data_IF_689460087255
#
_entry.id   IF_689460087255
#
_cell.length_a   1.000
_cell.length_b   1.000
_cell.length_c   1.000
_cell.angle_alpha   90.00
_cell.angle_beta   90.00
_cell.angle_gamma   90.00
#
_symmetry.space_group_name_H-M   'P 1'
#
loop_
_entity.id
_entity.type
_entity.pdbx_description
1 polymer ?
#
# COMPACT_ATOMS: atom_id res chain seq x y z
N UNK A 1 -39.79 35.92 9.26
CA UNK A 1 -38.69 35.90 9.90
C UNK A 1 -37.78 33.83 10.16
N UNK A 2 -38.89 33.24 9.97
CA UNK A 2 -38.64 31.73 10.02
C UNK A 2 -37.55 31.70 9.08
N UNK A 3 -38.28 31.98 7.65
CA UNK A 3 -37.35 31.50 6.22
C UNK A 3 -35.96 32.01 6.42
N UNK A 4 -35.41 33.48 7.41
CA UNK A 4 -34.50 33.80 7.20
C UNK A 4 -33.23 33.17 8.36
N UNK A 5 -33.89 32.34 9.08
CA UNK A 5 -33.26 31.68 10.07
C UNK A 5 -33.00 30.20 9.42
N UNK A 6 -33.34 29.42 8.64
CA UNK A 6 -33.41 28.30 7.95
C UNK A 6 -32.06 28.91 6.74
N UNK A 7 -31.91 29.72 6.14
CA UNK A 7 -31.08 29.91 5.21
C UNK A 7 -29.63 30.19 5.92
N UNK A 8 -29.67 30.81 7.20
CA UNK A 8 -28.60 31.05 7.75
C UNK A 8 -27.94 29.40 8.45
N UNK A 9 -28.93 28.77 9.10
CA UNK A 9 -28.34 27.64 9.64
C UNK A 9 -28.37 26.15 8.25
N UNK A 10 -28.30 26.20 7.06
CA UNK A 10 -28.00 25.91 5.80
C UNK A 10 -26.52 26.38 5.56
N UNK A 11 -26.42 27.30 5.36
CA UNK A 11 -25.01 27.85 5.11
C UNK A 11 -24.22 27.75 6.43
N UNK A 12 -24.60 27.85 7.63
CA UNK A 12 -23.71 27.06 8.46
C UNK A 12 -22.90 25.73 8.79
N UNK A 13 -23.85 25.01 8.21
CA UNK A 13 -24.14 23.72 7.96
C UNK A 13 -23.08 23.32 6.98
N UNK A 14 -22.80 24.01 5.97
CA UNK A 14 -22.35 23.71 4.56
C UNK A 14 -20.40 24.12 4.78
N UNK A 15 -20.63 25.44 5.36
CA UNK A 15 -18.76 25.90 6.28
C UNK A 15 -18.69 24.57 6.87
N UNK A 16 -19.52 24.61 7.66
CA UNK A 16 -18.40 23.40 8.72
C UNK A 16 -18.50 22.28 8.17
N UNK A 17 -18.97 21.41 7.28
CA UNK A 17 -18.65 20.46 6.70
C UNK A 17 -17.53 20.78 5.78
N UNK A 18 -17.29 21.43 4.83
CA UNK A 18 -16.22 22.20 4.69
C UNK A 18 -14.72 22.19 5.28
N UNK A 19 -14.59 22.57 6.22
CA UNK A 19 -13.50 21.97 7.21
C UNK A 19 -12.65 20.71 7.72
N UNK A 20 -14.19 20.04 7.55
CA UNK A 20 -14.31 18.55 7.59
C UNK A 20 -13.34 18.08 6.64
N UNK A 21 -13.47 18.49 5.62
CA UNK A 21 -13.04 17.65 4.49
C UNK A 21 -11.36 18.20 4.32
N UNK A 22 -11.13 19.00 4.51
CA UNK A 22 -9.43 19.61 4.79
C UNK A 22 -8.82 18.80 5.29
N UNK A 23 -8.65 19.09 6.36
CA UNK A 23 -8.11 18.42 7.58
C UNK A 23 -7.57 17.33 7.62
N UNK A 24 -7.52 16.43 6.52
CA UNK A 24 -7.43 14.68 6.58
C UNK A 24 -6.20 14.70 5.48
N UNK A 25 -5.81 16.23 4.91
CA UNK A 25 -4.72 16.19 3.83
C UNK A 25 -3.56 16.09 4.72
N UNK A 26 -3.01 15.27 5.34
CA UNK A 26 -1.74 14.63 6.11
C UNK A 26 -0.45 14.92 4.87
N UNK A 27 0.30 15.26 5.63
CA UNK A 27 1.53 15.99 5.02
C UNK A 27 2.26 14.47 4.39
N UNK A 28 2.27 14.84 3.19
CA UNK A 28 2.52 13.33 2.15
C UNK A 28 4.19 12.96 2.57
N UNK A 29 4.79 11.80 2.75
CA UNK A 29 5.97 11.67 3.47
C UNK A 29 6.56 10.63 2.87
N UNK A 30 5.50 10.27 1.00
CA UNK A 30 6.31 9.18 0.20
C UNK A 30 5.89 9.50 -0.94
N UNK A 31 6.73 9.99 -1.65
CA UNK A 31 6.30 10.57 -3.33
C UNK A 31 5.96 9.04 -4.01
N UNK A 32 6.94 8.39 -3.79
CA UNK A 32 6.31 6.72 -4.61
C UNK A 32 6.02 5.37 -3.79
N UNK A 33 4.85 5.52 -3.48
CA UNK A 33 4.70 4.26 -2.95
C UNK A 33 4.58 3.11 -3.31
N UNK A 34 4.43 2.18 -2.76
CA UNK A 34 5.11 0.71 -3.83
C UNK A 34 3.26 -0.40 -3.06
N UNK A 35 3.15 -0.84 -3.54
CA UNK A 35 1.87 -2.30 -3.17
C UNK A 35 3.44 -3.31 -2.92
N UNK A 36 2.92 -4.32 -2.07
CA UNK A 36 4.20 -4.98 -2.10
C UNK A 36 3.05 -6.42 -1.72
N UNK A 37 3.06 -7.52 -2.69
CA UNK A 37 2.68 -8.64 -2.94
C UNK A 37 3.21 -9.43 -2.21
N UNK A 38 3.31 -9.96 -1.00
CA UNK A 38 4.07 -11.49 -0.91
C UNK A 38 3.55 -12.88 -1.10
N UNK A 39 4.31 -13.27 -1.97
CA UNK A 39 3.91 -15.07 -2.71
C UNK A 39 4.01 -16.20 -1.49
N UNK A 40 2.95 -17.51 -1.23
CA UNK A 40 3.18 -18.28 -0.38
C UNK A 40 4.55 -19.03 -0.59
N UNK A 41 5.17 -19.39 0.24
CA UNK A 41 6.56 -20.32 0.53
C UNK A 41 6.77 -21.27 -0.93
N UNK A 42 5.38 -22.25 -1.24
CA UNK A 42 5.52 -23.31 -2.31
C UNK A 42 4.80 -22.53 -3.38
N UNK A 43 4.48 -21.50 -3.88
CA UNK A 43 3.88 -20.87 -5.22
C UNK A 43 4.50 -21.65 -6.55
N UNK A 44 4.30 -22.24 -6.67
CA UNK A 44 4.21 -22.82 -8.28
C UNK A 44 4.64 -21.79 -9.27
N UNK A 45 5.38 -22.05 -10.25
CA UNK A 45 5.90 -20.94 -11.54
C UNK A 45 4.58 -20.57 -12.21
N UNK A 46 3.82 -21.48 -12.44
CA UNK A 46 2.05 -21.16 -12.94
C UNK A 46 1.42 -20.07 -12.19
N UNK A 47 1.49 -20.38 -10.67
CA UNK A 47 0.43 -19.17 -9.99
C UNK A 47 1.56 -18.28 -9.74
N UNK A 48 2.85 -18.10 -9.69
CA UNK A 48 3.25 -16.74 -10.08
C UNK A 48 3.01 -15.92 -11.31
N UNK A 49 2.90 -16.38 -12.16
CA UNK A 49 3.02 -15.81 -13.56
C UNK A 49 1.44 -15.71 -13.43
N UNK A 50 0.76 -16.24 -13.07
CA UNK A 50 -0.98 -15.65 -12.86
C UNK A 50 -0.82 -14.43 -12.23
N UNK A 51 -0.31 -14.56 -10.80
CA UNK A 51 -0.40 -13.37 -9.69
C UNK A 51 0.09 -12.11 -10.62
N UNK A 52 1.16 -12.33 -12.05
CA UNK A 52 1.84 -11.19 -12.32
C UNK A 52 1.00 -10.82 -13.39
N UNK A 53 0.45 -11.26 -14.08
CA UNK A 53 0.12 -10.99 -14.85
C UNK A 53 -1.01 -10.06 -14.49
N UNK A 54 -2.10 -10.55 -13.15
CA UNK A 54 -2.87 -10.00 -13.07
C UNK A 54 -2.72 -8.62 -12.51
N UNK A 55 -1.60 -8.65 -11.84
CA UNK A 55 -0.74 -7.48 -10.89
C UNK A 55 -0.56 -6.35 -12.56
N UNK A 56 -0.44 -6.56 -13.10
CA UNK A 56 0.14 -6.41 -14.64
C UNK A 56 -1.34 -5.04 -14.83
N UNK A 57 -2.74 -6.63 -15.22
CA UNK A 57 -3.91 -5.83 -15.24
C UNK A 57 -4.51 -4.42 -14.67
N UNK A 58 -3.87 -4.25 -13.49
CA UNK A 58 -4.22 -3.26 -12.39
C UNK A 58 -4.35 -2.74 -13.53
N UNK A 59 -5.57 -1.20 -12.74
CA UNK A 59 -5.70 0.06 -13.70
C UNK A 59 -4.66 0.87 -12.94
N UNK A 60 -4.13 1.97 -13.50
CA UNK A 60 -2.79 2.67 -13.26
C UNK A 60 -1.25 1.76 -12.78
N UNK A 61 -1.29 0.79 -13.01
CA UNK A 61 0.35 0.28 -13.03
C UNK A 61 0.96 0.15 -13.71
N UNK A 62 2.54 0.69 -13.56
CA UNK A 62 3.48 0.89 -13.95
C UNK A 62 4.57 0.53 -14.32
N UNK A 63 5.03 -0.57 -13.07
CA UNK A 63 5.68 -1.54 -13.27
C UNK A 63 5.27 -2.76 -11.92
N UNK A 64 5.77 -3.91 -12.80
CA UNK A 64 5.89 -5.49 -11.71
C UNK A 64 7.14 -6.11 -11.58
N UNK A 65 7.57 -5.63 -10.49
CA UNK A 65 8.98 -6.60 -9.97
C UNK A 65 8.89 -7.64 -9.48
N UNK A 66 9.34 -9.06 -9.41
CA UNK A 66 9.62 -9.75 -8.68
C UNK A 66 10.86 -9.92 -8.05
N UNK A 67 10.88 -9.62 -6.93
CA UNK A 67 12.01 -9.99 -5.78
C UNK A 67 12.06 -11.06 -5.16
N UNK A 68 13.01 -12.23 -5.53
CA UNK A 68 13.03 -13.42 -5.01
C UNK A 68 13.53 -13.34 -3.38
N UNK A 69 13.51 -14.78 -2.88
CA UNK A 69 14.39 -14.55 -1.81
C UNK A 69 15.21 -14.43 -1.40
N UNK A 70 16.28 -15.19 -2.45
CA UNK A 70 17.71 -14.64 -2.99
C UNK A 70 17.85 -13.11 -2.98
N UNK A 71 17.38 -12.02 -3.84
CA UNK A 71 17.51 -10.63 -3.88
C UNK A 71 17.28 -10.04 -2.63
N UNK A 72 15.97 -10.78 -1.99
CA UNK A 72 15.59 -9.94 -0.42
C UNK A 72 16.56 -10.20 0.53
N UNK A 73 17.47 -11.53 0.68
CA UNK A 73 18.68 -11.70 1.35
C UNK A 73 19.70 -10.76 0.84
N UNK A 74 19.98 -10.54 0.41
CA UNK A 74 20.74 -10.07 -0.26
C UNK A 74 20.60 -8.44 -0.20
N UNK A 75 19.36 -7.87 -0.37
CA UNK A 75 19.02 -6.51 -0.07
C UNK A 75 18.96 -5.88 1.50
N UNK A 76 18.64 -7.24 2.11
CA UNK A 76 18.95 -7.14 3.58
C UNK A 76 19.94 -7.30 4.05
N UNK A 77 20.73 -8.18 3.82
CA UNK A 77 22.22 -8.42 4.54
C UNK A 77 22.62 -7.31 3.91
N UNK A 78 22.84 -6.55 3.30
CA UNK A 78 23.57 -4.67 2.85
C UNK A 78 22.67 -4.23 3.72
N UNK A 79 21.75 -3.85 3.79
CA UNK A 79 20.80 -2.94 5.06
C UNK A 79 21.71 -3.00 5.90
N UNK A 80 21.63 -3.96 6.69
CA UNK A 80 22.28 -4.70 7.77
C UNK A 80 23.61 -4.65 8.30
N UNK A 81 24.42 -4.64 7.07
CA UNK A 81 25.49 -4.23 7.20
C UNK A 81 25.95 -3.14 8.01
N UNK A 82 25.81 -1.93 7.66
CA UNK A 82 25.64 -0.49 8.27
C UNK A 82 24.92 -0.57 9.41
N UNK A 83 24.56 -1.46 10.29
CA UNK A 83 23.54 -1.14 11.83
C UNK A 83 24.34 -1.76 12.94
N UNK A 84 24.67 -1.18 13.61
CA UNK A 84 25.57 -1.55 14.59
C UNK A 84 24.79 -2.79 15.28
N UNK A 85 23.52 -3.53 15.53
CA UNK A 85 22.60 -4.58 16.01
C UNK A 85 22.38 -5.37 14.78
N UNK A 86 22.75 -5.45 13.75
CA UNK A 86 23.12 -6.39 12.78
C UNK A 86 22.94 -7.86 13.67
N UNK A 87 21.32 -8.41 13.09
CA UNK A 87 21.31 -9.87 13.89
C UNK A 87 21.42 -10.91 12.65
N UNK A 88 22.08 -12.57 13.16
CA UNK A 88 21.66 -13.43 11.86
C UNK A 88 20.52 -13.50 11.66
N UNK A 89 20.33 -13.36 10.00
CA UNK A 89 19.02 -13.72 8.89
C UNK A 89 18.81 -15.17 8.66
N UNK A 90 17.70 -15.34 8.79
CA UNK A 90 17.46 -17.16 8.03
C UNK A 90 16.52 -16.72 6.59
N UNK A 91 17.36 -17.30 5.96
CA UNK A 91 16.98 -16.63 4.45
C UNK A 91 15.78 -17.50 4.29
N UNK A 92 15.45 -18.81 4.85
CA UNK A 92 14.39 -19.17 4.69
C UNK A 92 12.99 -18.66 5.17
N UNK A 93 12.86 -17.53 6.07
CA UNK A 93 11.72 -16.47 6.33
C UNK A 93 11.36 -15.87 5.87
N UNK A 94 12.25 -15.55 4.54
CA UNK A 94 11.85 -14.63 3.23
C UNK A 94 11.14 -14.86 1.93
N UNK A 95 9.94 -14.27 2.54
CA UNK A 95 9.16 -15.06 1.08
C UNK A 95 9.70 -13.79 -0.36
N UNK A 96 9.16 -14.74 -1.24
CA UNK A 96 9.12 -14.29 -2.99
C UNK A 96 8.29 -13.27 -2.73
N UNK A 97 8.00 -11.96 -3.73
CA UNK A 97 7.15 -10.72 -3.44
C UNK A 97 7.37 -9.96 -4.91
N UNK A 98 6.02 -9.98 -4.98
CA UNK A 98 5.96 -8.77 -6.12
C UNK A 98 5.81 -6.70 -5.77
N UNK A 99 6.95 -6.21 -5.85
CA UNK A 99 6.46 -4.38 -5.62
C UNK A 99 5.89 -4.27 -7.08
N UNK A 100 4.72 -3.58 -7.01
CA UNK A 100 4.38 -2.92 -7.57
C UNK A 100 3.81 -1.32 -7.87
N UNK A 101 4.34 -0.51 -8.82
CA UNK A 101 4.12 0.76 -8.22
C UNK A 101 3.19 1.48 -9.72
N UNK A 102 2.66 2.49 -9.38
CA UNK A 102 1.58 3.20 -10.05
C UNK A 102 1.92 4.41 -10.57
N UNK A 103 0.97 5.05 -11.85
CA UNK A 103 1.60 5.96 -12.76
C UNK A 103 1.74 7.22 -11.43
N UNK A 104 0.83 7.54 -10.66
CA UNK A 104 0.40 8.78 -9.50
C UNK A 104 0.33 8.03 -8.19
N UNK A 105 -0.03 8.97 -7.63
CA UNK A 105 -0.30 8.39 -5.74
C UNK A 105 -2.16 8.63 -5.89
N UNK A 106 -2.73 9.09 -6.78
CA UNK A 106 -4.03 9.07 -7.19
C UNK A 106 -4.44 7.55 -7.32
N UNK A 107 -3.70 6.68 -8.30
CA UNK A 107 -4.24 5.65 -8.94
C UNK A 107 -3.77 4.45 -7.78
N UNK A 108 -2.54 4.91 -7.27
CA UNK A 108 -1.86 4.19 -5.73
C UNK A 108 -3.53 3.99 -4.77
N UNK A 109 -4.12 5.25 -4.35
CA UNK A 109 -4.81 5.08 -3.77
C UNK A 109 -6.28 4.48 -3.79
N UNK A 110 -6.32 4.99 -4.97
CA UNK A 110 -7.29 4.23 -5.55
C UNK A 110 -7.67 2.46 -5.58
N UNK A 111 -6.33 2.17 -5.96
CA UNK A 111 -6.00 0.65 -5.61
C UNK A 111 -6.22 0.48 -4.24
N UNK A 112 -5.72 1.18 -3.67
CA UNK A 112 -5.88 0.88 -1.76
C UNK A 112 -7.50 0.89 -1.76
N UNK A 113 -8.53 2.23 -1.89
CA UNK A 113 -9.53 1.82 -1.37
C UNK A 113 -10.36 0.85 -2.12
N UNK A 114 -10.02 0.65 -3.25
CA UNK A 114 -11.28 -0.13 -4.53
C UNK A 114 -11.06 -1.20 -3.47
N UNK A 115 -10.78 -2.00 -2.95
CA UNK A 115 -10.43 -3.32 -2.08
C UNK A 115 -9.18 -4.43 -2.65
N UNK A 116 -8.74 -3.51 -3.49
CA UNK A 116 -7.38 -4.67 -4.14
C UNK A 116 -6.66 -5.69 -3.26
N UNK A 117 -6.51 -5.00 -2.21
CA UNK A 117 -5.77 -5.89 -1.14
C UNK A 117 -6.44 -7.52 -1.06
N UNK A 118 -7.75 -7.45 -0.61
CA UNK A 118 -9.00 -8.13 -0.46
C UNK A 118 -9.07 -9.40 -1.84
N UNK A 119 -8.90 -8.86 -2.70
CA UNK A 119 -9.08 -9.30 -4.07
C UNK A 119 -7.89 -9.85 -4.33
N UNK A 120 -7.00 -9.24 -4.36
CA UNK A 120 -5.72 -10.16 -4.36
C UNK A 120 -5.47 -11.01 -3.51
N UNK A 121 -5.76 -10.97 -2.27
CA UNK A 121 -5.06 -12.07 -1.37
C UNK A 121 -6.26 -13.28 -1.31
N UNK A 122 -7.44 -13.15 -2.27
CA UNK A 122 -8.28 -14.35 -2.11
C UNK A 122 -7.36 -15.59 -3.66
N UNK A 123 -6.44 -14.74 -3.99
CA UNK A 123 -5.69 -15.68 -5.15
C UNK A 123 -4.62 -16.32 -5.08
N UNK A 124 -5.40 -17.97 -5.68
CA UNK A 124 -3.83 -18.88 -5.08
C UNK A 124 -2.67 -18.38 -5.00
N UNK A 125 -1.41 -18.70 -4.50
CA UNK A 125 -0.34 -18.26 -4.39
C UNK A 125 0.71 -17.07 -3.87
N UNK A 126 -1.05 -16.34 -3.67
CA UNK A 126 -0.78 -14.48 -2.90
C UNK A 126 -0.36 -15.18 -1.22
N UNK A 127 -0.10 -14.64 0.02
CA UNK A 127 0.12 -14.86 0.99
C UNK A 127 -0.64 -13.97 1.86
N UNK A 128 0.05 -12.19 1.31
CA UNK A 128 -0.48 -11.30 2.25
C UNK A 128 -0.09 -9.78 0.73
N UNK A 129 -1.09 -8.68 0.74
CA UNK A 129 -0.83 -7.70 0.51
C UNK A 129 -0.78 -6.38 1.19
N UNK A 130 0.17 -6.00 0.88
CA UNK A 130 0.48 -4.53 1.84
C UNK A 130 0.73 -3.80 0.97
N UNK A 131 -0.40 -2.00 1.29
CA UNK A 131 0.03 -0.77 0.77
C UNK A 131 0.93 -0.21 1.70
N UNK A 132 1.97 0.71 1.72
CA UNK A 132 3.00 1.10 1.83
C UNK A 132 1.64 2.61 2.40
N UNK A 133 2.08 2.79 3.93
CA UNK A 133 1.62 4.13 4.45
C UNK A 133 1.71 5.40 3.59
N UNK A 134 1.35 6.62 3.08
CA UNK A 134 1.92 7.73 2.37
C UNK A 134 1.49 9.06 3.06
N UNK A 135 0.83 8.91 4.21
CA UNK A 135 0.77 10.19 4.93
C UNK A 135 1.39 9.77 6.31
N UNK A 136 1.53 10.39 6.66
CA UNK A 136 2.17 10.79 8.88
C UNK A 136 1.04 10.08 9.02
N UNK A 137 -0.19 10.76 9.25
CA UNK A 137 -1.49 10.11 9.47
C UNK A 137 -1.65 8.41 8.84
N UNK A 138 -1.42 7.86 8.09
CA UNK A 138 -1.98 6.70 7.71
C UNK A 138 -0.62 5.88 8.48
N UNK A 139 -0.07 6.51 8.32
CA UNK A 139 1.52 4.74 8.74
C UNK A 139 1.44 4.95 10.65
N UNK A 140 0.60 6.18 11.10
CA UNK A 140 0.82 6.18 12.50
C UNK A 140 -0.59 5.07 13.06
N UNK A 141 -1.69 5.19 12.04
CA UNK A 141 -2.64 4.22 12.19
C UNK A 141 -2.30 2.51 12.05
N UNK A 142 -1.32 2.28 10.71
CA UNK A 142 -0.80 0.85 10.95
C UNK A 142 -0.19 0.83 11.66
N UNK A 143 0.62 1.64 12.61
CA UNK A 143 1.43 1.20 13.66
C UNK A 143 0.81 1.15 15.14
N UNK A 144 -0.90 0.88 14.97
CA UNK A 144 -1.32 1.05 16.45
C UNK A 144 -1.37 1.38 17.13
N UNK A 145 -1.48 2.93 17.20
CA UNK A 145 -1.18 4.32 17.94
C UNK A 145 -1.55 4.13 19.34
#
# INVERSE_FOLDING_TARGET
MRILSIITAALAVLLLSACVSLDNAGEVIRENPEMIVFLEPDITPEQRADVEQALRALPGVTEVALITKEQAYQDLTEFLKNQPSAVPIDRNNLSEKFTVRTTDLDAYQALRDAGTATTLSERAGVDEVLFQCVTRADCREDLGG
#
